data_IF_643192045974
#
_entry.id   IF_643192045974
#
_cell.length_a   1.000
_cell.length_b   1.000
_cell.length_c   1.000
_cell.angle_alpha   90.00
_cell.angle_beta   90.00
_cell.angle_gamma   90.00
#
_symmetry.space_group_name_H-M   'P 1'
#
loop_
_entity.id
_entity.type
_entity.pdbx_description
1 polymer ?
#
# COMPACT_ATOMS: atom_id res chain seq x y z
N UNK A 1 -9.02 42.35 -13.11
CA UNK A 1 -9.70 41.41 -14.05
C UNK A 1 -9.00 40.23 -14.65
N UNK A 2 -8.09 39.97 -15.23
CA UNK A 2 -7.43 38.83 -15.82
C UNK A 2 -6.95 38.02 -15.34
N UNK A 3 -6.20 38.65 -13.67
CA UNK A 3 -5.84 37.91 -12.52
C UNK A 3 -6.71 37.07 -11.85
N UNK A 4 -7.86 37.87 -11.34
CA UNK A 4 -9.24 36.82 -10.94
C UNK A 4 -9.88 36.07 -11.83
N UNK A 5 -9.89 36.32 -13.24
CA UNK A 5 -10.29 35.46 -13.44
C UNK A 5 -9.56 34.09 -14.02
N UNK A 6 -8.25 33.89 -13.71
CA UNK A 6 -7.73 32.95 -14.12
C UNK A 6 -7.37 32.24 -12.20
N UNK A 7 -7.53 33.00 -11.53
CA UNK A 7 -7.53 32.13 -10.12
C UNK A 7 -8.82 31.60 -10.15
N UNK A 8 -9.61 32.51 -10.21
CA UNK A 8 -11.44 31.44 -10.40
C UNK A 8 -11.79 30.31 -11.15
N UNK A 9 -11.04 30.40 -12.43
CA UNK A 9 -11.29 29.31 -13.78
C UNK A 9 -10.07 27.91 -13.01
N UNK A 10 -9.32 28.23 -12.01
CA UNK A 10 -8.56 27.29 -11.24
C UNK A 10 -8.82 26.88 -9.52
N UNK A 11 -9.76 27.72 -9.42
CA UNK A 11 -10.77 26.74 -7.96
C UNK A 11 -12.24 26.41 -8.57
N UNK A 12 -12.61 26.63 -9.88
CA UNK A 12 -13.66 25.97 -10.29
C UNK A 12 -12.95 24.44 -11.26
N UNK A 13 -11.68 24.10 -11.75
CA UNK A 13 -11.35 23.18 -12.00
C UNK A 13 -10.71 22.33 -10.84
N UNK A 14 -9.90 22.87 -9.88
CA UNK A 14 -9.74 22.34 -8.34
C UNK A 14 -11.19 21.24 -7.36
N UNK A 15 -11.92 22.45 -7.63
CA UNK A 15 -13.25 22.68 -6.89
C UNK A 15 -14.05 21.13 -7.76
N UNK A 16 -13.91 21.02 -9.50
CA UNK A 16 -14.48 19.95 -10.46
C UNK A 16 -13.78 18.91 -10.05
N UNK A 17 -12.28 18.59 -10.17
CA UNK A 17 -11.51 17.49 -9.04
C UNK A 17 -12.05 17.13 -7.96
N UNK A 18 -12.50 17.78 -7.14
CA UNK A 18 -12.66 17.35 -5.76
C UNK A 18 -13.87 17.05 -5.73
N UNK A 19 -14.77 17.58 -6.75
CA UNK A 19 -16.24 17.29 -6.53
C UNK A 19 -16.33 15.75 -7.79
N UNK A 20 -15.52 15.73 -8.80
CA UNK A 20 -15.29 14.34 -9.08
C UNK A 20 -14.71 13.69 -8.51
N UNK A 21 -13.85 13.58 -7.36
CA UNK A 21 -12.81 12.53 -6.81
C UNK A 21 -13.93 12.13 -4.83
N UNK A 22 -14.98 13.57 -5.33
CA UNK A 22 -16.18 13.24 -3.77
C UNK A 22 -17.38 12.57 -4.49
N UNK A 23 -17.69 12.30 -5.96
CA UNK A 23 -18.75 11.61 -6.31
C UNK A 23 -17.92 9.94 -6.91
N UNK A 24 -16.32 10.08 -6.18
CA UNK A 24 -16.10 8.80 -5.98
C UNK A 24 -16.30 8.12 -5.05
N UNK A 25 -17.20 8.57 -4.21
CA UNK A 25 -18.06 8.01 -3.12
C UNK A 25 -19.04 6.97 -3.52
N UNK A 26 -18.67 5.46 -3.74
CA UNK A 26 -19.26 4.55 -3.56
C UNK A 26 -20.53 4.69 -4.12
N UNK A 27 -20.55 3.52 -5.51
CA UNK A 27 -21.41 2.69 -5.42
C UNK A 27 -21.47 1.98 -4.42
N UNK A 28 -22.02 1.92 -3.63
CA UNK A 28 -22.48 0.90 -2.38
C UNK A 28 -23.29 -0.11 -2.85
N UNK A 29 -22.18 -0.90 -3.74
CA UNK A 29 -22.49 -2.26 -4.13
C UNK A 29 -22.60 -3.23 -2.96
N UNK A 30 -23.72 -3.36 -2.30
CA UNK A 30 -24.05 -4.08 -0.87
C UNK A 30 -23.29 -5.77 -1.84
N UNK A 31 -21.92 -5.60 -1.40
CA UNK A 31 -20.46 -6.66 -1.37
C UNK A 31 -20.95 -7.61 -0.53
N UNK A 32 -21.46 -8.82 -1.11
CA UNK A 32 -21.57 -10.09 0.05
C UNK A 32 -20.58 -9.78 1.29
N UNK A 33 -20.58 -10.03 2.42
CA UNK A 33 -19.81 -10.28 3.58
C UNK A 33 -20.29 -11.46 4.01
N UNK A 34 -18.43 -12.58 4.15
CA UNK A 34 -18.46 -13.66 4.92
C UNK A 34 -19.18 -13.37 6.16
N UNK A 35 -19.66 -14.42 6.76
CA UNK A 35 -20.27 -14.39 7.87
C UNK A 35 -20.20 -15.64 8.44
N UNK A 36 -19.43 -15.61 9.90
CA UNK A 36 -19.40 -17.20 10.42
C UNK A 36 -18.90 -18.48 9.29
N UNK A 37 -17.95 -17.71 8.82
CA UNK A 37 -16.77 -18.97 7.81
C UNK A 37 -18.02 -19.12 6.55
N UNK A 38 -18.92 -18.43 6.07
CA UNK A 38 -20.05 -18.68 4.94
C UNK A 38 -20.19 -17.37 4.20
N UNK A 39 -20.05 -17.75 2.86
CA UNK A 39 -20.11 -16.37 1.99
C UNK A 39 -21.39 -17.08 1.21
N UNK A 40 -22.28 -16.16 0.65
CA UNK A 40 -23.46 -16.23 -0.01
C UNK A 40 -23.39 -15.86 -1.20
N UNK A 41 -22.91 -16.32 -2.71
CA UNK A 41 -22.50 -15.42 -3.77
C UNK A 41 -24.07 -15.88 -4.46
N UNK A 42 -24.77 -16.68 -4.22
CA UNK A 42 -25.87 -17.33 -5.16
C UNK A 42 -26.26 -16.61 -6.15
N UNK A 43 -26.71 -15.04 -6.08
CA UNK A 43 -26.93 -14.02 -6.83
C UNK A 43 -25.81 -12.92 -7.33
N UNK A 44 -24.64 -13.50 -7.00
CA UNK A 44 -23.71 -12.70 -7.62
C UNK A 44 -23.66 -13.54 -9.02
N UNK A 45 -23.35 -12.33 -9.99
CA UNK A 45 -22.46 -12.60 -11.64
C UNK A 45 -21.14 -12.88 -12.20
N UNK A 46 -20.83 -13.91 -11.77
CA UNK A 46 -18.87 -13.92 -12.56
C UNK A 46 -19.07 -13.73 -13.41
N UNK A 47 -19.61 -13.24 -14.76
CA UNK A 47 -19.32 -12.87 -15.96
C UNK A 47 -19.59 -11.30 -16.22
N UNK A 48 -19.58 -10.19 -15.10
CA UNK A 48 -19.25 -8.86 -14.52
C UNK A 48 -18.53 -8.51 -13.83
N UNK A 49 -18.41 -9.29 -13.01
CA UNK A 49 -17.01 -8.82 -11.94
C UNK A 49 -16.53 -9.49 -11.08
N UNK A 50 -15.32 -9.37 -10.45
CA UNK A 50 -14.87 -10.09 -9.96
C UNK A 50 -15.50 -9.67 -8.48
N UNK A 51 -15.36 -10.81 -7.11
CA UNK A 51 -15.86 -10.33 -5.95
C UNK A 51 -14.47 -10.33 -4.96
N UNK A 52 -14.42 -9.58 -3.83
CA UNK A 52 -13.71 -9.49 -2.56
C UNK A 52 -14.29 -10.49 -1.73
N UNK A 53 -13.47 -11.45 -1.13
CA UNK A 53 -14.14 -12.36 0.00
C UNK A 53 -13.61 -11.53 1.47
N UNK A 54 -14.13 -10.66 1.62
CA UNK A 54 -13.87 -9.99 3.31
C UNK A 54 -14.99 -10.76 3.92
N UNK A 55 -14.54 -10.40 5.01
CA UNK A 55 -15.67 -11.04 6.05
C UNK A 55 -14.77 -11.64 7.50
N UNK A 56 -15.65 -12.48 8.02
CA UNK A 56 -15.49 -13.32 9.28
C UNK A 56 -14.88 -14.52 8.98
N UNK A 57 -13.59 -15.47 8.89
CA UNK A 57 -13.71 -16.62 7.92
C UNK A 57 -13.43 -17.23 9.43
N UNK A 58 -13.32 -18.69 9.03
CA UNK A 58 -12.93 -19.43 10.30
C UNK A 58 -11.17 -19.38 10.63
N UNK A 59 -10.96 -19.48 11.85
CA UNK A 59 -9.55 -19.35 12.02
C UNK A 59 -8.85 -20.39 13.19
N UNK A 60 -8.06 -20.70 12.82
CA UNK A 60 -7.44 -22.17 13.74
C UNK A 60 -5.61 -21.55 13.96
N UNK A 61 -5.89 -21.03 15.12
CA UNK A 61 -4.59 -20.71 15.77
C UNK A 61 -3.04 -21.94 16.20
N UNK A 62 -1.75 -21.58 15.26
CA UNK A 62 -0.75 -22.47 15.56
C UNK A 62 -1.26 -24.27 15.29
N UNK A 63 -1.91 -23.98 14.11
CA UNK A 63 -2.70 -25.41 13.42
C UNK A 63 -2.71 -25.77 12.23
N UNK A 64 -1.93 -26.33 11.40
CA UNK A 64 -2.53 -26.71 9.92
C UNK A 64 -3.39 -27.92 10.13
N UNK A 65 -4.39 -27.11 9.67
CA UNK A 65 -5.80 -28.28 9.09
C UNK A 65 -5.98 -29.17 7.89
N UNK A 66 -5.76 -29.84 8.17
CA UNK A 66 -6.02 -30.57 6.06
C UNK A 66 -7.40 -30.55 5.51
N UNK A 67 -7.11 -30.05 4.22
CA UNK A 67 -8.44 -29.14 3.46
C UNK A 67 -9.53 -30.48 3.69
N UNK A 68 -9.29 -31.72 3.82
CA UNK A 68 -10.08 -32.46 3.59
C UNK A 68 -10.59 -32.78 4.91
N UNK A 69 -10.28 -32.32 6.66
CA UNK A 69 -10.41 -32.65 7.72
C UNK A 69 -11.47 -32.76 7.88
N UNK A 70 -12.36 -33.36 9.02
CA UNK A 70 -13.79 -33.82 9.35
C UNK A 70 -14.26 -32.76 9.92
N UNK A 71 -14.95 -31.88 10.01
CA UNK A 71 -15.59 -30.92 10.56
C UNK A 71 -15.76 -31.26 12.22
N UNK A 72 -15.52 -32.36 12.79
CA UNK A 72 -15.11 -32.47 14.24
C UNK A 72 -13.73 -31.74 14.02
N UNK A 73 -12.60 -32.14 13.51
CA UNK A 73 -11.31 -31.13 14.00
C UNK A 73 -11.63 -29.80 13.72
N UNK A 74 -12.33 -29.06 12.55
CA UNK A 74 -12.04 -27.89 12.71
C UNK A 74 -12.59 -27.75 13.96
N UNK A 75 -14.06 -27.79 14.49
CA UNK A 75 -14.58 -27.66 15.74
C UNK A 75 -13.62 -27.55 16.95
N UNK A 76 -12.47 -28.81 16.87
CA UNK A 76 -11.97 -28.77 18.15
C UNK A 76 -10.89 -27.71 18.40
N UNK A 77 -9.58 -27.85 16.97
CA UNK A 77 -8.67 -27.23 16.89
C UNK A 77 -8.69 -25.13 16.25
N UNK A 78 -10.31 -25.21 16.27
CA UNK A 78 -10.55 -23.72 15.39
C UNK A 78 -11.21 -22.71 16.81
N UNK A 79 -10.61 -21.74 16.50
CA UNK A 79 -10.80 -20.54 17.82
C UNK A 79 -12.14 -19.76 17.56
N UNK A 80 -12.61 -19.80 16.42
CA UNK A 80 -14.29 -18.76 15.86
C UNK A 80 -13.60 -18.49 14.65
N UNK A 81 -14.31 -17.37 14.41
CA UNK A 81 -15.01 -16.45 13.01
C UNK A 81 -13.76 -15.11 13.34
N UNK A 82 -13.12 -14.77 12.54
CA UNK A 82 -12.45 -13.66 12.51
C UNK A 82 -11.87 -12.87 11.21
N UNK A 83 -11.86 -11.42 11.59
CA UNK A 83 -12.15 -10.67 10.05
C UNK A 83 -10.62 -11.02 9.22
N UNK A 84 -11.27 -11.31 7.79
CA UNK A 84 -10.24 -11.62 6.98
C UNK A 84 -10.65 -10.53 6.02
N UNK A 85 -9.63 -9.36 5.50
CA UNK A 85 -8.04 -9.14 5.29
C UNK A 85 -7.76 -8.67 7.16
N UNK A 86 -7.02 -9.03 7.83
CA UNK A 86 -6.66 -8.43 8.88
C UNK A 86 -5.28 -9.19 9.83
N UNK A 87 -4.66 -8.67 10.50
CA UNK A 87 -2.89 -8.95 11.09
C UNK A 87 -4.02 -10.05 12.21
N UNK A 88 -3.67 -11.30 12.76
CA UNK A 88 -3.87 -12.20 13.60
C UNK A 88 -3.94 -11.86 14.85
N UNK A 89 -2.99 -10.68 15.06
CA UNK A 89 -2.00 -10.55 16.35
C UNK A 89 -3.26 -9.45 17.27
N UNK A 90 -4.28 -9.12 16.50
CA UNK A 90 -5.81 -8.20 16.86
C UNK A 90 -6.63 -8.95 17.28
N UNK A 91 -6.67 -10.54 16.79
CA UNK A 91 -7.66 -11.23 16.88
C UNK A 91 -7.73 -11.60 18.57
N UNK A 92 -9.17 -11.04 19.04
CA UNK A 92 -9.25 -11.64 20.79
C UNK A 92 -9.84 -12.93 21.10
N UNK A 93 -8.49 -13.79 21.14
CA UNK A 93 -9.30 -15.06 21.13
C UNK A 93 -8.82 -15.21 22.71
N UNK A 94 -9.91 -15.70 23.47
CA UNK A 94 -9.80 -15.77 24.96
C UNK A 94 -8.64 -17.10 25.49
N UNK A 95 -7.87 -16.24 26.39
CA UNK A 95 -6.47 -17.30 26.99
C UNK A 95 -5.45 -17.42 26.04
N UNK A 96 -5.65 -16.58 24.84
CA UNK A 96 -4.25 -16.56 24.04
C UNK A 96 -3.92 -15.13 23.69
N UNK A 97 -2.59 -14.74 23.39
CA UNK A 97 -1.87 -13.37 23.19
C UNK A 97 -1.50 -13.76 21.67
N UNK A 98 -1.68 -13.77 20.97
CA UNK A 98 -1.22 -14.18 19.11
C UNK A 98 -0.01 -13.32 19.33
N UNK A 99 1.37 -14.14 19.09
CA UNK A 99 2.26 -13.48 18.14
C UNK A 99 2.21 -13.20 16.90
N UNK A 100 2.87 -12.05 16.38
CA UNK A 100 2.85 -12.21 15.00
C UNK A 100 3.69 -13.27 14.32
N UNK A 101 4.71 -13.64 14.98
CA UNK A 101 5.39 -15.15 14.49
C UNK A 101 4.54 -16.46 14.75
N UNK A 102 4.06 -17.35 13.94
CA UNK A 102 3.10 -18.50 13.74
C UNK A 102 2.98 -18.60 13.19
N UNK A 103 1.82 -19.98 12.81
CA UNK A 103 1.02 -20.47 11.47
C UNK A 103 -0.36 -20.84 12.22
N UNK A 104 -0.94 -20.53 10.87
CA UNK A 104 -2.55 -20.77 11.63
C UNK A 104 -2.87 -21.52 9.66
N UNK A 105 -4.13 -21.60 10.19
CA UNK A 105 -5.02 -22.41 9.40
C UNK A 105 -6.20 -21.14 9.10
N UNK A 106 -7.06 -20.89 7.85
CA UNK A 106 -8.09 -20.33 7.11
C UNK A 106 -9.10 -21.08 6.98
N UNK A 107 -10.41 -21.10 6.88
CA UNK A 107 -11.11 -21.26 6.21
C UNK A 107 -12.71 -20.87 5.99
N UNK A 108 -13.49 -20.56 4.33
CA UNK A 108 -14.16 -20.19 3.91
C UNK A 108 -14.95 -21.02 3.15
N UNK A 109 -15.99 -21.58 3.31
CA UNK A 109 -17.00 -22.11 2.88
C UNK A 109 -17.70 -20.99 1.90
N UNK A 110 -17.59 -21.08 0.37
CA UNK A 110 -18.16 -20.02 -0.28
C UNK A 110 -19.71 -20.66 -1.42
N UNK A 111 -20.83 -20.48 -1.30
CA UNK A 111 -21.88 -21.11 -2.16
C UNK A 111 -22.09 -20.26 -3.17
N UNK A 112 -21.76 -20.86 -4.60
CA UNK A 112 -21.69 -20.14 -5.62
C UNK A 112 -23.10 -20.16 -6.78
N UNK A 113 -23.19 -19.08 -7.54
CA UNK A 113 -24.32 -19.14 -8.46
C UNK A 113 -24.29 -20.47 -9.22
N UNK A 114 -25.66 -21.01 -9.40
CA UNK A 114 -25.59 -22.34 -9.87
C UNK A 114 -26.11 -22.09 -11.67
N UNK A 115 -25.51 -20.85 -12.31
CA UNK A 115 -25.71 -20.59 -13.53
C UNK A 115 -24.61 -20.14 -13.89
N UNK A 116 -23.30 -20.77 -13.75
CA UNK A 116 -22.30 -20.00 -13.35
C UNK A 116 -21.23 -21.47 -14.12
N UNK A 117 -21.21 -21.58 -15.39
CA UNK A 117 -20.66 -23.39 -15.83
C UNK A 117 -18.44 -23.41 -15.96
N UNK A 118 -18.80 -21.62 -16.33
CA UNK A 118 -16.79 -21.33 -16.79
C UNK A 118 -15.84 -21.68 -15.77
N UNK A 119 -14.76 -21.85 -16.14
CA UNK A 119 -13.94 -21.54 -15.07
C UNK A 119 -13.67 -20.44 -14.00
N UNK A 120 -13.33 -20.58 -13.13
CA UNK A 120 -13.26 -19.72 -11.94
C UNK A 120 -11.60 -19.27 -12.14
N UNK A 121 -11.40 -17.98 -11.56
CA UNK A 121 -10.02 -17.72 -10.86
C UNK A 121 -10.14 -17.34 -9.48
N UNK A 122 -8.96 -17.08 -9.09
CA UNK A 122 -8.45 -16.61 -7.64
C UNK A 122 -7.26 -16.01 -7.73
N UNK A 123 -7.56 -14.45 -6.87
CA UNK A 123 -6.42 -13.32 -7.04
C UNK A 123 -6.11 -13.04 -5.68
N UNK A 124 -4.81 -13.13 -5.50
CA UNK A 124 -4.39 -12.85 -4.03
C UNK A 124 -3.53 -11.66 -4.53
N UNK A 125 -3.06 -10.62 -3.35
CA UNK A 125 -2.20 -9.31 -3.36
C UNK A 125 -0.88 -9.99 -2.64
N UNK A 126 -1.03 -9.98 -1.36
CA UNK A 126 -0.11 -10.24 -0.16
C UNK A 126 -1.01 -10.89 1.03
N UNK A 127 -0.34 -12.14 1.34
CA UNK A 127 -0.12 -12.88 2.08
C UNK A 127 1.35 -13.30 2.57
N UNK A 128 1.57 -13.15 3.81
CA UNK A 128 2.96 -12.67 4.47
C UNK A 128 2.72 -14.42 5.34
N UNK A 129 4.09 -14.78 5.70
CA UNK A 129 5.04 -14.82 4.72
C UNK A 129 5.51 -15.89 3.83
N UNK A 130 4.47 -17.16 4.33
CA UNK A 130 4.57 -18.23 3.15
C UNK A 130 3.45 -18.82 3.23
N UNK A 131 2.84 -19.22 2.20
CA UNK A 131 1.04 -20.07 2.21
C UNK A 131 0.94 -20.87 1.47
N UNK A 132 0.03 -21.95 1.45
CA UNK A 132 -0.51 -22.83 0.78
C UNK A 132 -2.23 -22.52 0.47
N UNK A 133 -2.47 -22.42 -0.63
CA UNK A 133 -4.06 -22.26 -0.70
C UNK A 133 -4.90 -23.39 -1.97
N UNK A 134 -5.87 -24.50 -1.15
CA UNK A 134 -6.47 -24.98 -1.59
C UNK A 134 -7.94 -24.62 -1.81
N UNK A 135 -8.62 -25.10 -2.56
CA UNK A 135 -10.10 -25.15 -3.38
C UNK A 135 -10.41 -26.46 -3.21
N UNK A 136 -11.44 -26.84 -2.28
CA UNK A 136 -11.92 -27.73 -1.45
C UNK A 136 -10.77 -28.59 -1.40
N UNK A 137 -10.20 -29.83 -1.99
CA UNK A 137 -8.85 -31.13 -1.21
C UNK A 137 -7.54 -30.16 -2.08
N UNK A 138 -7.78 -29.83 -2.97
CA UNK A 138 -6.64 -29.51 -4.32
C UNK A 138 -6.14 -28.47 -3.96
N UNK A 139 -5.10 -28.17 -3.40
CA UNK A 139 -3.70 -27.35 -3.57
C UNK A 139 -3.49 -26.77 -4.74
N UNK A 140 -4.02 -25.35 -5.57
CA UNK A 140 -3.77 -24.73 -5.90
C UNK A 140 -3.03 -23.48 -6.24
N UNK A 141 -2.44 -22.91 -5.12
CA UNK A 141 -1.02 -22.47 -5.33
C UNK A 141 -0.03 -22.88 -3.86
N UNK A 142 0.80 -22.35 -4.22
CA UNK A 142 2.18 -22.18 -2.96
C UNK A 142 3.10 -21.25 -2.99
N UNK A 143 3.33 -20.53 -2.31
CA UNK A 143 4.27 -19.37 -2.62
C UNK A 143 4.96 -19.25 -1.26
N UNK A 144 6.58 -19.19 -1.44
CA UNK A 144 7.37 -19.69 -0.39
C UNK A 144 7.49 -20.95 0.27
N UNK A 145 8.00 -21.65 1.42
CA UNK A 145 8.27 -22.85 2.20
C UNK A 145 7.58 -22.67 3.37
N UNK A 146 6.33 -23.38 3.68
CA UNK A 146 6.26 -22.89 5.08
C UNK A 146 6.61 -24.43 5.68
N UNK A 147 7.20 -23.41 7.17
CA UNK A 147 7.80 -23.97 7.94
C UNK A 147 7.10 -23.53 9.59
N UNK A 148 7.60 -24.30 10.71
CA UNK A 148 7.39 -24.53 12.09
C UNK A 148 7.77 -23.44 12.77
N UNK A 149 9.32 -22.96 11.99
CA UNK A 149 9.72 -21.87 12.84
C UNK A 149 10.69 -21.10 11.91
N UNK A 150 11.33 -19.88 12.35
CA UNK A 150 12.10 -18.86 11.26
C UNK A 150 12.87 -20.56 10.26
N UNK A 151 14.00 -21.11 10.81
CA UNK A 151 14.68 -21.45 9.69
C UNK A 151 14.12 -22.95 8.70
N UNK A 152 13.27 -23.24 8.85
CA UNK A 152 12.62 -24.29 8.25
C UNK A 152 11.61 -23.35 7.53
N UNK A 153 11.18 -22.45 7.74
CA UNK A 153 10.40 -21.96 6.69
C UNK A 153 11.38 -20.93 5.66
N UNK A 154 10.64 -20.64 4.62
CA UNK A 154 11.20 -19.56 3.87
C UNK A 154 10.34 -18.49 3.10
N UNK A 155 10.36 -17.25 3.44
CA UNK A 155 9.26 -16.60 3.18
C UNK A 155 10.01 -16.63 1.45
N UNK A 156 8.30 -15.38 1.33
CA UNK A 156 8.14 -15.25 -0.46
C UNK A 156 7.20 -14.29 -0.35
N UNK A 157 7.08 -13.17 -1.03
CA UNK A 157 6.12 -11.79 -1.44
C UNK A 157 5.73 -12.21 -2.89
N UNK A 158 4.33 -12.72 -3.45
CA UNK A 158 4.67 -12.90 -5.04
C UNK A 158 2.98 -12.58 -5.25
N UNK A 159 2.46 -11.50 -5.40
CA UNK A 159 1.29 -11.11 -5.91
C UNK A 159 0.94 -12.07 -7.37
N UNK A 160 -0.01 -12.65 -7.40
CA UNK A 160 -0.05 -13.65 -8.35
C UNK A 160 -1.96 -14.11 -8.62
N UNK A 161 -2.73 -15.10 -9.06
CA UNK A 161 -3.73 -15.52 -10.02
C UNK A 161 -3.34 -17.09 -10.08
N UNK A 162 -4.35 -17.79 -9.93
CA UNK A 162 -4.62 -19.28 -10.37
C UNK A 162 -5.97 -19.36 -10.75
N UNK A 163 -6.04 -19.50 -11.86
CA UNK A 163 -7.27 -20.68 -12.78
C UNK A 163 -7.71 -21.93 -11.93
N UNK A 164 -8.67 -21.84 -11.10
CA UNK A 164 -9.11 -23.04 -10.30
C UNK A 164 -10.29 -24.03 -11.08
N UNK A 165 -10.45 -24.11 -12.58
CA UNK A 165 -11.56 -24.59 -13.27
C UNK A 165 -12.93 -24.23 -12.92
N UNK A 166 -14.09 -24.89 -13.13
CA UNK A 166 -15.39 -24.68 -12.77
C UNK A 166 -15.76 -25.29 -12.03
N UNK A 167 -16.56 -24.60 -10.91
CA UNK A 167 -17.15 -25.30 -9.43
C UNK A 167 -18.42 -25.65 -9.50
N UNK A 168 -18.83 -26.89 -8.48
CA UNK A 168 -20.09 -26.62 -8.59
C UNK A 168 -20.95 -25.69 -7.34
N UNK A 169 -22.06 -26.01 -6.89
CA UNK A 169 -22.81 -24.96 -6.29
C UNK A 169 -22.43 -24.49 -4.85
N UNK A 170 -20.93 -24.99 -4.27
CA UNK A 170 -20.16 -24.72 -3.11
C UNK A 170 -18.73 -24.82 -3.38
N UNK A 171 -17.90 -24.23 -3.14
CA UNK A 171 -16.39 -24.82 -2.84
C UNK A 171 -16.15 -24.60 -1.23
N UNK A 172 -14.89 -24.75 -1.16
CA UNK A 172 -14.23 -24.23 0.32
C UNK A 172 -12.81 -23.70 -0.18
N UNK A 173 -12.79 -22.97 0.68
CA UNK A 173 -11.31 -22.35 0.24
C UNK A 173 -10.35 -22.51 1.83
N UNK A 174 -9.06 -23.13 1.40
CA UNK A 174 -8.18 -23.29 3.04
C UNK A 174 -6.96 -23.02 2.67
N UNK A 175 -6.56 -22.15 3.55
CA UNK A 175 -5.59 -21.39 3.60
C UNK A 175 -4.37 -21.70 4.58
N UNK A 176 -3.21 -22.18 4.42
CA UNK A 176 -2.26 -22.44 5.11
C UNK A 176 -1.21 -21.29 5.06
N UNK A 177 -0.89 -20.43 6.69
CA UNK A 177 -0.16 -20.07 6.73
C UNK A 177 0.94 -20.08 7.69
N UNK A 178 2.37 -19.10 7.15
CA UNK A 178 3.10 -19.78 8.30
C UNK A 178 4.23 -18.15 8.21
N UNK A 179 4.27 -17.63 9.13
CA UNK A 179 4.88 -16.19 9.07
C UNK A 179 6.20 -15.91 10.43
N UNK A 180 7.47 -16.46 9.80
CA UNK A 180 8.21 -16.74 11.27
C UNK A 180 9.17 -15.08 10.82
N UNK A 181 9.24 -14.45 9.73
CA UNK A 181 10.05 -13.61 9.22
C UNK A 181 9.60 -11.73 9.29
N UNK A 182 8.26 -11.68 9.13
CA UNK A 182 7.76 -10.36 8.87
C UNK A 182 6.80 -10.00 10.25
N UNK A 183 6.61 -8.95 10.57
CA UNK A 183 5.90 -8.25 11.70
C UNK A 183 4.60 -8.23 11.13
N UNK A 184 4.18 -8.34 10.03
CA UNK A 184 3.04 -7.86 9.25
C UNK A 184 2.81 -9.31 8.85
N UNK A 185 1.43 -10.10 9.01
CA UNK A 185 1.26 -11.45 8.94
C UNK A 185 -0.61 -12.05 9.37
N UNK A 186 -0.81 -12.80 8.72
CA UNK A 186 -2.18 -13.28 7.90
C UNK A 186 -2.47 -12.27 6.89
N UNK A 187 -3.81 -11.54 6.36
CA UNK A 187 -4.16 -11.16 5.31
C UNK A 187 -3.79 -9.49 5.53
N UNK A 188 -2.94 -9.12 4.54
CA UNK A 188 -3.18 -7.20 4.38
C UNK A 188 -4.69 -6.91 3.83
N UNK A 189 -4.60 -7.82 2.10
CA UNK A 189 -5.54 -7.88 1.37
C UNK A 189 -6.73 -9.06 1.29
N UNK A 190 -7.95 -8.48 0.62
CA UNK A 190 -8.77 -9.60 0.54
C UNK A 190 -8.13 -10.59 -0.63
N UNK A 191 -8.69 -11.58 -0.60
CA UNK A 191 -8.70 -12.21 -1.60
C UNK A 191 -9.79 -12.40 -3.03
N UNK A 192 -9.92 -12.56 -4.01
CA UNK A 192 -10.45 -11.37 -5.07
C UNK A 192 -11.34 -13.28 -6.10
N UNK A 193 -12.24 -13.52 -5.98
CA UNK A 193 -12.85 -14.64 -6.56
C UNK A 193 -13.47 -13.83 -8.09
N UNK A 194 -13.15 -14.59 -9.81
CA UNK A 194 -14.59 -14.39 -10.33
C UNK A 194 -14.37 -15.27 -11.51
N UNK A 195 -14.71 -15.28 -12.58
CA UNK A 195 -14.47 -15.67 -13.69
C UNK A 195 -12.92 -15.53 -14.36
N UNK A 196 -12.24 -16.34 -14.93
CA UNK A 196 -10.62 -16.66 -14.69
C UNK A 196 -10.52 -15.40 -15.79
N UNK A 197 -10.76 -15.28 -17.11
CA UNK A 197 -10.85 -14.64 -17.60
C UNK A 197 -10.86 -12.68 -17.01
N UNK A 198 -11.61 -12.69 -16.30
CA UNK A 198 -12.26 -11.53 -15.65
C UNK A 198 -10.90 -10.86 -14.77
N UNK A 199 -10.68 -11.68 -13.88
CA UNK A 199 -9.51 -11.78 -12.67
C UNK A 199 -7.99 -12.42 -13.71
N UNK A 200 -7.50 -12.66 -14.42
CA UNK A 200 -6.13 -12.35 -15.60
C UNK A 200 -6.26 -10.57 -15.70
N UNK A 201 -7.61 -10.00 -16.53
CA UNK A 201 -7.15 -9.34 -17.15
C UNK A 201 -7.45 -8.01 -15.99
N UNK A 202 -8.25 -7.63 -15.07
CA UNK A 202 -7.92 -7.22 -13.49
C UNK A 202 -6.13 -7.13 -13.48
N UNK A 203 -5.39 -8.29 -13.05
CA UNK A 203 -4.43 -7.79 -12.75
C UNK A 203 -3.89 -7.36 -14.08
N UNK A 204 -3.88 -7.73 -14.98
CA UNK A 204 -2.84 -6.70 -16.29
C UNK A 204 -3.41 -5.49 -16.17
N UNK A 205 -4.32 -5.17 -16.03
CA UNK A 205 -5.35 -3.34 -16.16
C UNK A 205 -4.39 -2.71 -14.45
N UNK A 206 -4.45 -3.20 -13.42
CA UNK A 206 -3.93 -2.90 -12.59
C UNK A 206 -2.65 -2.45 -12.47
N UNK A 207 -1.61 -3.30 -13.37
CA UNK A 207 -0.34 -3.28 -13.65
C UNK A 207 0.07 -2.26 -14.65
N UNK A 208 -0.15 -2.06 -15.25
CA UNK A 208 -0.61 -1.47 -16.37
C UNK A 208 -0.66 0.33 -15.94
N UNK A 209 -1.59 0.51 -14.44
CA UNK A 209 -2.19 1.25 -14.22
C UNK A 209 -1.03 1.74 -12.91
N UNK A 210 -0.10 1.01 -12.73
CA UNK A 210 0.99 1.16 -11.30
C UNK A 210 1.57 1.66 -12.70
N UNK A 211 2.62 1.19 -13.44
CA UNK A 211 3.30 1.18 -14.15
C UNK A 211 3.11 2.91 -14.83
N UNK A 212 1.90 2.94 -15.57
CA UNK A 212 1.75 4.60 -16.31
C UNK A 212 1.48 5.48 -14.19
N UNK A 213 1.26 5.36 -13.70
CA UNK A 213 1.56 6.12 -12.38
C UNK A 213 2.99 6.29 -11.85
N UNK A 214 3.73 5.60 -12.19
CA UNK A 214 5.36 5.33 -12.26
C UNK A 214 6.18 6.12 -12.96
N UNK A 215 5.49 5.70 -14.30
CA UNK A 215 6.05 6.71 -15.13
C UNK A 215 5.90 8.04 -15.64
N UNK A 216 4.73 8.50 -15.00
CA UNK A 216 4.34 9.86 -14.69
C UNK A 216 5.31 10.76 -13.91
N UNK A 217 5.14 10.36 -12.60
CA UNK A 217 5.98 10.60 -11.41
C UNK A 217 7.35 10.82 -11.44
N UNK A 218 7.91 9.77 -12.21
CA UNK A 218 9.55 9.57 -13.05
C UNK A 218 9.87 10.15 -13.72
N UNK A 219 9.04 10.09 -14.80
CA UNK A 219 9.38 11.36 -15.81
C UNK A 219 10.07 13.35 -15.35
N UNK A 220 8.68 13.37 -14.31
CA UNK A 220 9.45 14.38 -13.94
C UNK A 220 10.48 14.66 -12.82
N UNK A 221 10.52 13.26 -12.07
CA UNK A 221 11.88 12.91 -11.30
C UNK A 221 13.18 13.37 -11.70
N UNK A 222 12.93 12.60 -13.26
CA UNK A 222 14.24 12.72 -14.08
C UNK A 222 14.39 14.53 -15.09
N UNK A 223 13.21 14.90 -15.09
CA UNK A 223 13.26 16.34 -16.27
C UNK A 223 13.59 17.01 -15.06
N UNK A 224 13.97 16.68 -13.60
CA UNK A 224 14.39 18.02 -12.44
C UNK A 224 15.68 17.25 -11.76
N UNK A 225 15.90 16.12 -12.49
CA UNK A 225 17.72 15.65 -12.52
C UNK A 225 18.35 16.29 -14.00
N UNK A 226 17.81 16.56 -14.77
CA UNK A 226 18.71 17.09 -16.10
C UNK A 226 18.58 18.50 -15.78
N UNK A 227 17.33 19.17 -15.01
CA UNK A 227 17.61 20.54 -14.68
C UNK A 227 18.84 20.78 -13.64
N UNK A 228 19.12 20.11 -12.65
CA UNK A 228 20.17 20.31 -11.66
C UNK A 228 21.49 20.10 -12.39
N UNK A 229 21.91 19.46 -13.39
CA UNK A 229 22.95 18.63 -14.35
C UNK A 229 23.36 20.37 -14.98
N UNK A 230 22.24 21.13 -15.45
CA UNK A 230 22.61 22.05 -15.94
C UNK A 230 22.67 23.31 -15.07
N UNK A 231 21.92 23.10 -14.04
CA UNK A 231 22.22 24.12 -13.02
C UNK A 231 22.54 23.51 -11.54
N UNK A 232 24.03 23.25 -11.56
CA UNK A 232 24.18 22.24 -10.62
C UNK A 232 24.36 23.34 -8.97
N UNK A 233 24.05 24.40 -9.44
CA UNK A 233 24.32 24.93 -7.84
C UNK A 233 22.67 25.19 -7.35
N UNK A 234 21.47 25.11 -8.23
CA UNK A 234 20.09 24.95 -7.80
C UNK A 234 19.44 23.62 -6.79
N UNK A 235 20.31 23.40 -5.74
CA UNK A 235 20.39 21.89 -5.35
C UNK A 235 18.57 21.88 -5.16
N UNK A 236 17.90 22.74 -4.92
CA UNK A 236 15.93 22.28 -5.38
C UNK A 236 16.02 21.12 -5.93
N UNK A 237 16.25 20.95 -6.85
CA UNK A 237 16.10 20.31 -8.44
C UNK A 237 16.34 19.03 -8.08
N UNK A 238 17.52 18.69 -7.45
CA UNK A 238 18.58 17.55 -7.34
C UNK A 238 17.75 16.66 -6.23
N UNK A 239 16.89 17.65 -4.96
CA UNK A 239 16.26 17.26 -3.82
C UNK A 239 15.11 16.83 -4.29
N UNK A 240 14.53 17.31 -5.41
CA UNK A 240 13.40 17.16 -5.97
C UNK A 240 12.94 15.61 -7.00
N UNK A 241 14.01 16.21 -7.57
CA UNK A 241 14.20 15.32 -8.49
C UNK A 241 14.41 13.18 -7.63
N UNK A 242 14.97 13.43 -6.92
CA UNK A 242 15.05 12.30 -6.20
C UNK A 242 13.60 11.80 -5.23
N UNK A 243 13.06 12.87 -4.51
CA UNK A 243 12.00 12.83 -4.16
C UNK A 243 10.96 11.81 -4.69
N UNK A 244 10.73 12.69 -6.08
CA UNK A 244 9.85 12.12 -7.23
C UNK A 244 10.38 10.63 -7.75
N UNK A 245 11.47 10.57 -8.07
CA UNK A 245 11.63 9.10 -8.11
C UNK A 245 11.55 7.70 -7.14
N UNK A 246 12.16 8.13 -5.90
CA UNK A 246 11.77 7.65 -4.84
C UNK A 246 10.53 7.23 -4.81
N UNK A 247 9.32 7.94 -5.01
CA UNK A 247 7.56 8.19 -4.52
C UNK A 247 7.29 7.28 -5.57
N UNK A 248 8.11 7.57 -7.30
CA UNK A 248 7.72 6.41 -7.91
C UNK A 248 7.71 5.29 -7.76
N UNK A 249 8.87 4.40 -7.18
CA UNK A 249 9.28 3.89 -6.88
C UNK A 249 8.18 2.86 -6.07
N UNK A 250 8.03 3.45 -4.71
CA UNK A 250 7.17 3.61 -3.97
C UNK A 250 5.80 3.23 -4.51
N UNK A 251 5.26 3.88 -4.83
CA UNK A 251 4.00 3.34 -5.97
C UNK A 251 3.69 1.97 -6.93
N UNK A 252 5.08 1.54 -7.01
CA UNK A 252 4.90 0.12 -7.78
C UNK A 252 5.46 -1.13 -7.01
N UNK A 253 5.39 -0.52 -5.53
CA UNK A 253 5.70 -1.48 -4.28
C UNK A 253 4.14 -1.70 -3.51
N UNK A 254 3.36 -0.84 -3.39
CA UNK A 254 2.11 -0.38 -2.56
C UNK A 254 1.12 -1.54 -2.17
N UNK A 255 0.52 -1.47 -4.01
CA UNK A 255 -1.06 -2.36 -4.12
C UNK A 255 -0.65 -3.23 -4.18
N UNK A 256 -0.22 -3.49 -5.91
CA UNK A 256 0.18 -4.83 -5.99
C UNK A 256 1.52 -5.74 -6.43
N UNK A 257 2.26 -4.71 -5.65
CA UNK A 257 3.39 -4.61 -5.65
C UNK A 257 4.59 -5.32 -7.15
N UNK A 258 3.76 -4.76 -7.66
CA UNK A 258 4.07 -4.46 -9.41
C UNK A 258 5.32 -4.62 -9.76
N UNK A 259 6.47 -3.84 -8.79
CA UNK A 259 8.01 -4.23 -8.77
C UNK A 259 8.37 -5.81 -8.61
N UNK A 260 8.01 -6.58 -7.90
CA UNK A 260 7.83 -7.79 -7.96
C UNK A 260 7.64 -8.95 -9.27
N UNK A 261 6.62 -8.13 -10.07
CA UNK A 261 6.51 -8.91 -11.19
C UNK A 261 7.66 -8.37 -12.47
N UNK A 262 7.93 -7.47 -11.88
CA UNK A 262 9.49 -7.00 -12.91
C UNK A 262 10.53 -7.58 -11.99
N UNK A 263 10.89 -8.12 -11.50
CA UNK A 263 12.15 -9.03 -10.57
C UNK A 263 11.44 -9.98 -9.85
N UNK A 264 10.87 -10.94 -10.68
CA UNK A 264 9.96 -11.91 -10.04
C UNK A 264 10.77 -12.91 -8.82
N UNK A 265 12.56 -12.92 -9.20
CA UNK A 265 13.47 -14.18 -8.28
C UNK A 265 14.19 -12.93 -7.24
N UNK A 266 13.79 -12.01 -7.30
CA UNK A 266 14.15 -11.21 -5.80
C UNK A 266 14.29 -11.81 -4.54
N UNK A 267 14.86 -11.56 -3.56
CA UNK A 267 14.86 -12.26 -2.62
C UNK A 267 14.25 -11.46 -1.53
N UNK A 268 13.07 -12.24 -0.34
CA UNK A 268 12.35 -11.13 0.29
C UNK A 268 12.89 -10.47 0.79
N UNK A 269 13.96 -10.67 1.86
CA UNK A 269 14.58 -10.40 3.09
C UNK A 269 15.52 -8.88 2.03
N UNK A 270 15.70 -8.67 1.08
CA UNK A 270 16.24 -7.63 0.25
C UNK A 270 15.31 -6.81 -0.21
N UNK A 271 14.02 -7.25 -0.73
CA UNK A 271 13.14 -6.41 -1.01
C UNK A 271 12.18 -5.86 0.19
N UNK A 272 11.86 -6.50 0.95
CA UNK A 272 11.55 -5.58 2.20
C UNK A 272 12.48 -4.54 2.73
N UNK A 273 14.04 -4.96 2.59
CA UNK A 273 15.05 -3.88 2.81
C UNK A 273 14.77 -2.39 1.87
N UNK A 274 14.91 -2.84 0.72
CA UNK A 274 14.33 -2.01 -0.46
C UNK A 274 12.93 -1.20 0.05
N UNK A 275 12.29 -1.70 -0.10
CA UNK A 275 10.91 -0.67 0.39
C UNK A 275 10.82 0.02 1.46
N UNK A 276 11.98 0.05 2.59
CA UNK A 276 11.95 0.10 3.80
C UNK A 276 12.84 2.13 3.82
N UNK A 277 13.59 1.33 2.69
CA UNK A 277 14.60 2.21 2.86
C UNK A 277 14.28 3.42 1.47
N UNK A 278 13.33 3.19 0.58
CA UNK A 278 12.66 4.07 -0.15
C UNK A 278 11.57 4.78 0.71
N UNK A 279 11.08 3.73 1.38
CA UNK A 279 10.27 5.25 2.23
C UNK A 279 11.27 6.15 3.47
N UNK A 280 12.50 5.30 4.27
CA UNK A 280 13.12 6.77 4.85
C UNK A 280 13.45 7.64 3.55
N UNK A 281 13.91 7.53 2.29
CA UNK A 281 14.39 8.64 1.45
C UNK A 281 13.61 9.30 0.73
N UNK A 282 12.45 8.79 0.99
CA UNK A 282 11.25 10.14 0.77
C UNK A 282 11.42 11.22 1.43
N UNK A 283 11.27 10.73 2.60
CA UNK A 283 11.25 11.67 4.02
C UNK A 283 12.51 12.67 4.06
N UNK A 284 13.78 11.69 3.72
CA UNK A 284 15.57 12.70 3.84
C UNK A 284 15.41 13.63 2.21
N UNK A 285 14.61 13.07 1.23
CA UNK A 285 14.52 13.95 -0.36
C UNK A 285 13.79 15.22 0.16
N UNK A 286 12.72 14.87 0.75
CA UNK A 286 11.74 16.23 1.07
C UNK A 286 11.95 16.97 2.08
N UNK A 287 12.63 16.79 3.47
CA UNK A 287 13.29 17.78 4.41
C UNK A 287 14.50 18.55 3.02
N UNK A 288 15.12 17.94 2.57
CA UNK A 288 16.50 18.52 1.66
C UNK A 288 15.89 19.45 0.65
N UNK A 289 14.70 18.90 0.12
CA UNK A 289 14.03 20.07 -0.91
C UNK A 289 13.71 21.19 0.25
N UNK A 290 12.97 21.07 0.85
CA UNK A 290 12.15 21.97 1.46
C UNK A 290 13.39 22.96 1.93
N UNK A 291 14.07 22.79 2.59
CA UNK A 291 15.35 23.35 3.09
C UNK A 291 16.00 23.97 1.42
N UNK A 292 16.18 23.78 0.35
CA UNK A 292 16.83 24.44 -0.42
C UNK A 292 16.19 25.18 -0.58
N UNK A 293 14.56 25.44 -0.60
CA UNK A 293 13.89 26.40 -1.11
C UNK A 293 14.19 27.73 -0.38
N UNK A 294 13.80 27.01 1.21
CA UNK A 294 13.59 28.04 2.43
C UNK A 294 15.02 28.35 3.01
N UNK A 295 16.33 28.43 2.98
CA UNK A 295 17.97 28.53 3.74
C UNK A 295 17.36 28.99 4.84
N UNK A 296 16.97 30.06 4.50
CA UNK A 296 16.71 31.53 6.06
C UNK A 296 15.24 30.93 6.99
N UNK A 297 14.48 30.34 6.40
CA UNK A 297 13.51 30.21 7.49
C UNK A 297 13.72 28.53 7.76
N UNK A 298 13.80 27.69 7.12
CA UNK A 298 13.72 26.08 7.43
C UNK A 298 15.32 26.28 8.38
N UNK A 299 15.32 25.75 9.90
CA UNK A 299 16.20 25.15 10.43
C UNK A 299 17.13 24.03 10.04
N UNK A 300 18.38 24.43 9.64
CA UNK A 300 19.32 23.35 9.62
C UNK A 300 19.38 22.51 11.00
N UNK A 301 19.52 22.92 11.71
CA UNK A 301 18.82 21.68 13.49
C UNK A 301 17.80 20.73 12.71
N UNK A 302 16.65 21.42 12.72
CA UNK A 302 15.49 20.38 12.58
C UNK A 302 15.63 19.27 11.41
N UNK A 303 16.54 20.12 10.27
CA UNK A 303 16.99 19.25 9.01
C UNK A 303 17.93 17.78 9.44
N UNK A 304 18.98 18.57 10.02
CA UNK A 304 20.14 17.30 10.44
C UNK A 304 19.62 16.83 11.61
N UNK A 305 18.82 17.27 12.58
CA UNK A 305 18.22 15.95 13.04
C UNK A 305 17.40 15.16 12.60
N UNK A 306 16.10 15.34 11.98
CA UNK A 306 15.89 14.66 10.83
C UNK A 306 16.51 13.67 9.93
N UNK A 307 17.53 14.13 9.23
CA UNK A 307 18.29 12.93 8.49
C UNK A 307 18.96 12.20 9.96
N UNK A 308 19.70 13.13 10.55
CA UNK A 308 20.18 11.70 11.88
C UNK A 308 19.31 10.88 12.24
N UNK A 309 18.17 11.05 12.41
CA UNK A 309 17.20 10.09 12.91
C UNK A 309 16.91 9.07 11.79
N UNK A 310 16.82 9.51 10.45
CA UNK A 310 16.33 8.48 9.63
C UNK A 310 17.63 7.38 8.87
N UNK A 311 18.75 8.22 8.98
CA UNK A 311 20.04 7.93 8.98
C UNK A 311 20.63 6.84 9.92
N UNK A 312 20.34 7.06 11.17
CA UNK A 312 20.44 6.31 11.82
C UNK A 312 19.27 5.05 11.83
N UNK A 313 17.78 5.03 11.51
CA UNK A 313 16.88 4.30 11.22
C UNK A 313 17.17 3.33 9.67
N UNK A 314 17.91 3.58 9.20
CA UNK A 314 18.78 2.76 8.14
C UNK A 314 19.31 2.20 8.28
N UNK A 315 20.65 2.41 9.34
CA UNK A 315 21.02 0.80 10.13
C UNK A 315 20.26 -0.25 10.52
N UNK A 316 19.30 -0.31 10.91
CA UNK A 316 18.03 -1.16 11.35
C UNK A 316 17.72 -1.82 10.41
N UNK A 317 17.97 -1.22 9.22
CA UNK A 317 17.65 -2.40 7.38
C UNK A 317 19.10 -3.30 7.68
N UNK A 318 20.09 -3.43 8.37
CA UNK A 318 21.19 -4.20 8.55
C UNK A 318 20.53 -5.65 9.37
N UNK A 319 19.82 -4.95 10.50
CA UNK A 319 19.25 -6.39 11.05
C UNK A 319 18.06 -7.13 10.50
N UNK A 320 17.65 -8.71 10.99
CA UNK A 320 17.26 -9.36 10.30
C UNK A 320 15.77 -8.95 10.96
N UNK A 321 14.71 -9.50 9.20
CA UNK A 321 13.81 -8.27 9.18
C UNK A 321 13.34 -8.20 10.15
N UNK A 322 12.49 -9.39 10.60
CA UNK A 322 11.79 -9.73 11.78
C UNK A 322 11.60 -8.56 13.23
N UNK A 323 13.16 -8.06 13.14
CA UNK A 323 13.32 -6.98 14.10
C UNK A 323 13.57 -5.95 13.77
N UNK A 324 13.93 -5.61 12.59
CA UNK A 324 13.54 -3.94 12.34
C UNK A 324 12.47 -3.63 11.84
N UNK A 325 11.77 -4.47 11.43
CA UNK A 325 10.27 -4.11 11.15
C UNK A 325 9.59 -3.83 12.27
N UNK A 326 9.48 -4.62 13.61
CA UNK A 326 9.17 -4.13 14.62
C UNK A 326 9.67 -2.66 14.93
N UNK A 327 10.38 -1.86 14.99
CA UNK A 327 11.30 -1.11 15.11
C UNK A 327 10.63 -0.03 13.88
N UNK A 328 10.36 -0.21 12.88
CA UNK A 328 9.96 0.45 11.94
C UNK A 328 8.19 1.02 12.28
N UNK A 329 7.84 0.30 13.14
CA UNK A 329 6.20 0.90 13.87
C UNK A 329 6.42 2.35 14.69
N UNK A 330 7.60 2.38 15.13
CA UNK A 330 7.90 3.58 16.10
C UNK A 330 8.35 4.76 14.68
N UNK A 331 9.50 4.57 13.95
CA UNK A 331 9.70 5.10 12.74
C UNK A 331 8.54 5.51 11.84
N UNK A 332 7.83 4.95 11.67
CA UNK A 332 6.42 5.66 11.18
C UNK A 332 5.82 6.30 11.68
N UNK A 333 5.29 6.35 13.00
CA UNK A 333 4.95 7.65 14.25
C UNK A 333 5.70 8.90 13.67
N UNK A 334 7.79 8.74 13.70
CA UNK A 334 7.85 9.81 13.29
C UNK A 334 7.78 10.45 12.33
N UNK A 335 7.76 9.59 11.04
CA UNK A 335 7.64 10.08 9.61
C UNK A 335 6.39 10.58 9.34
N UNK A 336 5.23 10.20 10.38
CA UNK A 336 3.91 11.21 10.54
C UNK A 336 4.21 12.61 11.26
N UNK A 337 5.14 13.17 11.92
CA UNK A 337 5.37 13.94 12.59
C UNK A 337 6.23 14.94 11.40
N UNK A 338 6.66 14.21 10.79
CA UNK A 338 7.70 15.08 9.80
C UNK A 338 7.01 16.24 8.58
N UNK A 339 5.68 15.63 8.49
CA UNK A 339 4.88 16.38 7.78
C UNK A 339 4.24 18.13 8.77
N UNK A 340 4.07 17.98 10.03
CA UNK A 340 3.94 18.54 10.86
C UNK A 340 4.70 19.92 10.77
N UNK A 341 5.79 18.89 11.49
CA UNK A 341 7.02 19.86 11.62
C UNK A 341 7.66 21.08 10.24
N UNK A 342 7.41 20.56 9.14
CA UNK A 342 7.80 21.31 8.05
C UNK A 342 6.62 22.09 7.46
N UNK A 343 5.35 22.26 7.94
CA UNK A 343 4.37 23.08 7.47
C UNK A 343 4.62 24.28 8.64
N UNK A 344 5.27 23.81 10.06
CA UNK A 344 5.35 25.40 10.40
C UNK A 344 6.60 26.31 9.89
N UNK A 345 7.64 25.60 9.21
CA UNK A 345 8.60 26.30 8.37
C UNK A 345 7.80 27.09 6.87
N UNK A 346 7.08 26.10 6.37
CA UNK A 346 6.24 26.78 5.45
C UNK A 346 5.38 27.61 5.53
N UNK A 347 4.24 27.81 6.62
CA UNK A 347 3.65 28.35 7.07
C UNK A 347 4.91 30.24 7.70
N UNK A 348 6.20 29.88 8.23
CA UNK A 348 6.74 31.01 8.15
C UNK A 348 7.26 31.73 6.77
N UNK A 349 7.67 30.63 5.91
CA UNK A 349 8.23 31.32 4.83
C UNK A 349 6.73 31.80 4.04
N UNK A 350 5.48 31.48 4.39
CA UNK A 350 4.20 32.15 3.56
C UNK A 350 4.30 34.04 4.41
N UNK A 351 4.28 34.11 6.04
CA UNK A 351 4.26 35.23 6.52
C UNK A 351 5.40 36.01 5.66
N UNK A 352 6.37 35.70 5.75
CA UNK A 352 7.30 36.61 4.85
C UNK A 352 7.68 36.60 3.67
N UNK A 353 6.28 36.70 3.13
CA UNK A 353 5.67 36.93 1.45
C UNK A 353 7.03 36.33 1.05
N UNK A 354 7.68 35.37 1.22
CA UNK A 354 8.69 34.47 -0.08
C UNK A 354 7.56 34.22 -1.38
N UNK A 355 8.39 34.32 -2.43
CA UNK A 355 7.95 33.50 -3.63
C UNK A 355 8.09 32.19 -3.85
N UNK A 356 6.36 32.33 -4.21
CA UNK A 356 6.40 30.61 -4.74
C UNK A 356 5.50 29.81 -3.40
N UNK A 357 5.81 31.07 -2.14
CA UNK A 357 5.95 29.99 -0.74
C UNK A 357 4.24 29.42 -0.71
N UNK A 358 3.38 30.51 -0.72
CA UNK A 358 1.82 30.16 -0.96
C UNK A 358 1.27 29.06 -1.58
N UNK A 359 1.67 28.93 -2.36
CA UNK A 359 1.37 27.73 -3.41
C UNK A 359 1.94 26.44 -2.84
N UNK A 360 3.32 26.42 -2.57
CA UNK A 360 4.01 25.31 -1.96
C UNK A 360 3.23 25.10 -0.63
N UNK A 361 3.11 25.83 0.31
CA UNK A 361 2.07 25.61 1.57
C UNK A 361 0.86 24.74 1.35
N UNK A 362 0.13 25.14 0.49
CA UNK A 362 -1.11 24.92 -0.03
C UNK A 362 -0.41 23.30 -0.77
N UNK A 363 0.22 23.47 -1.85
CA UNK A 363 0.51 21.79 -2.08
C UNK A 363 0.49 21.04 -0.92
N UNK A 364 1.99 21.01 0.05
CA UNK A 364 2.14 20.75 0.96
C UNK A 364 1.56 20.22 2.46
N UNK A 365 0.59 21.17 2.25
CA UNK A 365 -1.19 20.69 3.25
C UNK A 365 -1.60 19.28 2.31
N UNK A 366 -1.87 19.55 1.39
CA UNK A 366 -2.32 18.65 0.72
C UNK A 366 -1.75 17.21 0.56
N UNK A 367 -0.77 16.86 0.36
CA UNK A 367 0.03 16.23 0.58
C UNK A 367 0.22 15.32 1.62
N UNK A 368 0.24 16.38 2.57
CA UNK A 368 0.64 15.89 4.03
C UNK A 368 -0.79 15.20 4.60
N UNK A 369 -1.95 15.37 4.12
CA UNK A 369 -2.83 14.93 4.73
C UNK A 369 -3.35 13.91 3.97
N UNK A 370 -2.95 13.66 2.60
CA UNK A 370 -3.10 12.12 1.67
C UNK A 370 -1.83 11.47 2.38
N UNK A 371 -0.96 11.93 2.94
CA UNK A 371 0.22 11.06 3.71
C UNK A 371 -0.36 10.25 5.06
N UNK A 372 -1.22 10.81 5.56
CA UNK A 372 -1.43 10.87 6.54
C UNK A 372 -2.88 9.70 6.68
N UNK A 373 -3.42 9.86 5.20
CA UNK A 373 -4.21 8.71 5.49
C UNK A 373 -3.80 7.27 5.18
N UNK A 374 -3.03 7.33 4.17
CA UNK A 374 -2.03 6.09 3.99
C UNK A 374 -1.43 5.18 4.92
N UNK A 375 -1.16 6.59 6.01
CA UNK A 375 -0.14 6.11 7.12
C UNK A 375 -1.11 5.47 8.19
N UNK A 376 -2.36 6.13 8.72
CA UNK A 376 -3.80 5.61 9.24
C UNK A 376 -4.53 3.86 8.42
N UNK A 377 -4.24 4.07 7.34
CA UNK A 377 -4.30 2.74 6.63
C UNK A 377 -3.57 1.76 6.81
N UNK A 378 -2.02 2.20 6.97
CA UNK A 378 -1.12 1.17 7.02
C UNK A 378 -1.17 0.90 8.61
N UNK A 379 -1.27 1.35 9.72
CA UNK A 379 -1.89 1.18 10.82
C UNK A 379 -2.75 0.79 11.09
N UNK A 380 -3.65 0.63 10.27
CA UNK A 380 -4.96 -0.38 10.33
C UNK A 380 -6.15 0.69 11.16
N UNK A 381 -6.18 2.02 11.37
CA UNK A 381 -7.23 2.37 12.25
C UNK A 381 -8.30 3.33 10.84
N UNK A 382 -8.02 3.27 9.47
CA UNK A 382 -9.28 3.61 8.63
C UNK A 382 -9.26 2.53 7.38
N UNK A 383 -9.98 2.60 6.60
CA UNK A 383 -9.99 1.32 5.45
C UNK A 383 -10.45 2.41 4.17
N UNK A 384 -9.46 3.39 3.57
CA UNK A 384 -9.86 4.24 2.45
C UNK A 384 -8.78 3.78 1.50
N UNK A 385 -7.74 2.99 1.34
CA UNK A 385 -6.60 2.50 0.85
C UNK A 385 -5.73 3.67 1.00
N UNK A 386 -4.63 3.41 -0.05
CA UNK A 386 -3.86 4.26 -0.58
C UNK A 386 -3.83 5.63 -1.42
N UNK A 387 -3.98 6.74 -0.88
CA UNK A 387 -4.40 7.58 -2.04
C UNK A 387 -2.88 8.40 -1.94
N UNK A 388 -1.85 8.90 -1.57
CA UNK A 388 -0.69 9.14 -2.00
C UNK A 388 0.11 9.84 -3.18
N UNK A 389 -0.93 9.12 -4.32
CA UNK A 389 -0.73 8.77 -5.66
C UNK A 389 -1.16 10.89 -5.81
N UNK A 390 -1.89 10.62 -5.59
CA UNK A 390 -3.13 11.77 -5.60
C UNK A 390 -2.55 12.86 -5.67
N UNK A 391 -1.91 12.47 -4.11
CA UNK A 391 -1.46 13.80 -3.36
C UNK A 391 -0.25 14.20 -4.31
N UNK A 392 0.78 13.73 -4.64
CA UNK A 392 1.86 13.54 -5.25
C UNK A 392 1.89 14.43 -6.71
N UNK A 393 0.41 13.94 -7.13
CA UNK A 393 0.38 14.37 -8.74
C UNK A 393 0.13 15.83 -8.63
N UNK A 394 -0.65 16.17 -7.63
CA UNK A 394 -1.25 17.67 -7.19
C UNK A 394 -0.27 18.50 -6.60
N UNK A 395 0.63 17.81 -6.04
CA UNK A 395 1.58 18.57 -5.50
C UNK A 395 2.29 18.98 -6.90
N UNK A 396 3.08 18.23 -7.36
CA UNK A 396 3.94 18.81 -8.83
C UNK A 396 3.24 19.54 -9.37
N UNK A 397 1.94 19.74 -10.00
CA UNK A 397 1.10 20.82 -10.56
C UNK A 397 1.70 22.21 -9.64
N UNK A 398 1.30 22.46 -8.54
CA UNK A 398 1.19 22.99 -7.89
C UNK A 398 2.53 23.71 -7.85
N UNK A 399 3.73 23.15 -7.36
CA UNK A 399 5.31 23.38 -7.62
C UNK A 399 5.80 23.57 -9.22
N UNK A 400 5.27 23.08 -10.04
CA UNK A 400 5.73 23.63 -11.68
C UNK A 400 4.83 24.84 -11.85
N UNK A 401 3.78 25.13 -11.33
CA UNK A 401 3.41 26.41 -11.79
C UNK A 401 3.88 28.03 -10.32
N UNK A 402 3.96 27.19 -9.09
CA UNK A 402 5.15 28.18 -8.87
C UNK A 402 6.66 28.38 -9.25
N UNK A 403 7.21 27.63 -10.07
CA UNK A 403 7.97 28.06 -10.87
C UNK A 403 7.76 28.84 -12.26
N UNK A 404 6.76 28.40 -12.84
CA UNK A 404 6.71 29.21 -13.84
C UNK A 404 5.73 30.91 -13.71
N UNK A 405 5.22 30.99 -12.11
CA UNK A 405 4.41 31.88 -12.24
C UNK A 405 6.12 33.13 -11.63
N UNK A 406 7.25 32.65 -11.36
CA UNK A 406 8.50 33.43 -10.58
C UNK A 406 9.01 33.74 -11.90
N UNK A 407 9.20 32.90 -12.88
CA UNK A 407 10.16 33.33 -14.13
C UNK A 407 9.21 34.47 -15.11
N UNK A 408 7.98 34.23 -14.76
CA UNK A 408 6.88 35.19 -15.81
C UNK A 408 7.71 37.06 -15.03
N UNK A 409 8.08 37.53 -13.43
CA UNK A 409 8.51 38.18 -13.05
C UNK A 409 9.92 38.84 -13.09
N UNK A 410 10.61 38.15 -13.83
CA UNK A 410 11.85 38.72 -13.96
C UNK A 410 12.10 38.86 -16.05
N UNK A 411 11.07 39.22 -16.10
CA UNK A 411 11.45 40.18 -17.56
C UNK A 411 10.76 41.25 -17.01
#
# INVERSE_FOLDING_TARGET
MIKSLRISCIFFILISFLTFLLNCSQFKQNNPIASNGVIDLSTWNPNIESINLKGNWEFCWDQWIPPNAEESQWKENCNGFYPVPAYWKFYNIPGKNLSPFGKATYRLKVILPTSFHDSYGIRWTEILSAFQIFINNKSVAQIGVLGTDFNTMTPKLKPDRTEIGPQNNQMTIVIWVSNFNHQNHGFWQPIYLGKWEIIRNTQVSHLMMDIASFASVALIGFYHLVLFLFRTRSKEYLFFGLFCISMGIRQLSVEDHAFIIFFPDIDFDFYIRFIYFTVLSIGIFMCMFIKSLFPEEVSSFFINSAIGVFGCSSFTLALPVRVFTEFFSIIFVLISFLPLGLTTYLFKAHKMKRKGATLILIAYLIFSTVVLNDILFTLGYISTGYISYIGITVFIFFLSWSVSSTAHTSF
#
